data_IF_186101877443
#
_entry.id   IF_186101877443
#
_cell.length_a   1.000
_cell.length_b   1.000
_cell.length_c   1.000
_cell.angle_alpha   90.00
_cell.angle_beta   90.00
_cell.angle_gamma   90.00
#
_symmetry.space_group_name_H-M   'P 1'
#
loop_
_entity.id
_entity.type
_entity.pdbx_description
1 polymer ?
#
# COMPACT_ATOMS: atom_id res chain seq x y z
N UNK A 1 10.11 12.26 29.94
CA UNK A 1 9.61 12.01 29.43
C UNK A 1 9.44 12.16 28.57
N UNK A 2 9.23 11.74 28.19
CA UNK A 2 8.99 11.76 27.46
C UNK A 2 8.11 11.61 26.50
N UNK A 3 8.42 11.92 26.67
CA UNK A 3 7.88 12.25 25.94
C UNK A 3 7.37 11.25 25.37
N UNK A 4 6.83 11.10 25.86
CA UNK A 4 6.81 9.59 25.19
C UNK A 4 5.49 10.07 23.99
N UNK A 5 5.44 9.65 22.83
CA UNK A 5 4.54 9.77 22.49
C UNK A 5 3.62 8.73 22.21
N UNK A 6 2.50 8.67 22.89
CA UNK A 6 1.47 7.61 22.79
C UNK A 6 1.06 7.33 21.18
N UNK A 7 0.87 6.01 21.42
CA UNK A 7 0.65 5.11 19.63
C UNK A 7 -0.86 5.88 19.53
N UNK A 8 -1.73 6.16 18.50
CA UNK A 8 -2.84 6.55 18.47
C UNK A 8 -3.38 5.70 17.68
N UNK A 9 -4.21 4.35 18.63
CA UNK A 9 -4.72 3.02 18.34
C UNK A 9 -5.95 3.53 17.78
N UNK A 10 -6.76 4.60 18.04
CA UNK A 10 -7.87 4.76 17.44
C UNK A 10 -7.83 5.26 16.04
N UNK A 11 -6.89 6.03 15.68
CA UNK A 11 -6.30 6.57 14.57
C UNK A 11 -5.74 5.13 13.97
N UNK A 12 -5.18 3.96 14.16
CA UNK A 12 -4.70 2.74 13.02
C UNK A 12 -6.39 2.46 12.95
N UNK A 13 -7.05 1.98 13.65
CA UNK A 13 -7.95 1.39 13.55
C UNK A 13 -8.91 2.38 12.24
N UNK A 14 -9.17 3.45 12.44
CA UNK A 14 -9.73 4.61 11.75
C UNK A 14 -9.36 4.11 10.14
N UNK A 15 -7.85 4.21 10.34
CA UNK A 15 -7.00 4.26 8.92
C UNK A 15 -7.26 2.61 7.90
N UNK A 16 -7.89 1.63 9.30
CA UNK A 16 -8.26 0.13 8.38
C UNK A 16 -9.84 0.38 8.34
N UNK A 17 -10.28 1.58 8.26
CA UNK A 17 -11.73 0.87 8.36
C UNK A 17 -12.55 1.56 7.33
N UNK A 18 -11.83 1.67 6.32
CA UNK A 18 -12.26 2.13 4.83
C UNK A 18 -11.74 1.04 3.93
N UNK A 19 -12.93 0.59 2.83
CA UNK A 19 -12.64 -0.47 1.45
C UNK A 19 -10.81 0.04 0.81
N UNK A 20 -10.92 1.55 0.41
CA UNK A 20 -10.10 1.62 -0.67
C UNK A 20 -8.91 1.49 0.27
N UNK A 21 -8.57 2.18 0.91
CA UNK A 21 -7.41 1.95 1.84
C UNK A 21 -6.73 0.56 2.23
N UNK A 22 -8.02 0.07 2.89
CA UNK A 22 -7.29 -2.13 2.78
C UNK A 22 -6.86 -2.58 1.66
N UNK A 23 -7.94 -2.22 0.06
CA UNK A 23 -6.81 -2.49 -1.07
C UNK A 23 -5.97 -1.94 -0.98
N UNK A 24 -5.71 -0.72 -0.74
CA UNK A 24 -4.21 -0.38 -1.06
C UNK A 24 -3.07 -1.11 -0.10
N UNK A 25 -3.89 -1.55 1.11
CA UNK A 25 -2.66 -2.55 2.02
C UNK A 25 -2.42 -3.33 1.14
N UNK A 26 -3.47 -4.16 0.89
CA UNK A 26 -3.24 -5.42 0.21
C UNK A 26 -2.24 -5.62 -0.83
N UNK A 27 -1.86 -4.49 -1.71
CA UNK A 27 -1.19 -4.47 -2.85
C UNK A 27 0.34 -4.10 -2.45
N UNK A 28 0.63 -3.49 -1.56
CA UNK A 28 1.67 -2.85 -1.12
C UNK A 28 2.44 -4.22 -0.09
N UNK A 29 2.79 -5.25 -1.20
CA UNK A 29 3.56 -6.36 -0.52
C UNK A 29 5.33 -6.11 -0.56
N UNK A 30 5.70 -5.00 -1.36
CA UNK A 30 6.53 -4.79 -1.54
C UNK A 30 6.56 -3.34 -1.96
N UNK A 31 7.64 -2.49 -2.65
CA UNK A 31 7.22 -1.40 -3.26
C UNK A 31 6.84 -0.87 -4.36
N UNK A 32 5.80 -0.19 -4.26
CA UNK A 32 5.52 -0.09 -5.75
C UNK A 32 4.89 1.46 -6.09
N UNK A 33 4.85 1.91 -7.47
CA UNK A 33 4.51 3.13 -7.71
C UNK A 33 3.41 3.39 -7.96
N UNK A 34 3.31 4.75 -7.03
CA UNK A 34 1.34 5.51 -7.47
C UNK A 34 1.01 4.95 -8.37
N UNK A 35 1.04 5.13 -9.44
CA UNK A 35 0.67 4.88 -11.25
C UNK A 35 0.46 2.97 -10.94
N UNK A 36 0.94 2.36 -10.21
CA UNK A 36 0.45 1.52 -10.47
C UNK A 36 -1.32 0.58 -9.64
N UNK A 37 -0.71 1.75 -8.46
CA UNK A 37 -1.98 1.31 -7.78
C UNK A 37 -3.20 2.06 -8.33
N UNK A 38 -2.91 3.92 -8.84
CA UNK A 38 -3.59 4.23 -9.49
C UNK A 38 -4.45 3.28 -10.66
N UNK A 39 -3.54 2.22 -11.46
CA UNK A 39 -4.67 1.66 -12.19
C UNK A 39 -5.14 0.55 -11.68
N UNK A 40 -4.72 0.11 -11.01
CA UNK A 40 -5.71 -1.56 -10.52
C UNK A 40 -6.86 -1.21 -9.52
N UNK A 41 -6.88 0.15 -9.18
CA UNK A 41 -8.06 0.84 -8.46
C UNK A 41 -8.52 1.28 -9.00
N UNK A 42 -8.79 1.22 -10.16
CA UNK A 42 -9.01 2.73 -10.71
C UNK A 42 -9.88 3.75 -10.51
N UNK A 43 -9.20 4.17 -9.75
CA UNK A 43 -9.76 6.00 -9.07
C UNK A 43 -8.99 6.97 -9.14
N UNK A 44 -9.17 8.04 -9.34
CA UNK A 44 -8.33 8.80 -9.78
C UNK A 44 -7.22 9.13 -8.69
N UNK A 45 -6.05 9.79 -9.07
CA UNK A 45 -4.99 9.98 -8.54
C UNK A 45 -4.85 10.34 -6.99
N UNK A 46 -5.70 11.54 -7.57
CA UNK A 46 -6.16 12.57 -5.78
C UNK A 46 -6.37 11.86 -4.74
N UNK A 47 -7.54 10.78 -4.91
CA UNK A 47 -8.28 10.21 -4.20
C UNK A 47 -7.23 9.13 -3.51
N UNK A 48 -6.54 8.39 -4.11
CA UNK A 48 -5.45 7.59 -4.21
C UNK A 48 -4.29 8.32 -3.26
N UNK A 49 -4.01 9.44 -3.52
CA UNK A 49 -2.67 9.78 -2.86
C UNK A 49 -3.30 10.47 -1.74
N UNK A 50 -4.70 10.48 -1.29
CA UNK A 50 -5.25 10.98 0.46
C UNK A 50 -5.24 10.17 0.76
N UNK A 51 -5.61 9.00 0.59
CA UNK A 51 -5.77 7.41 0.91
C UNK A 51 -4.71 7.42 1.57
N UNK A 52 -3.36 7.50 0.77
CA UNK A 52 -2.10 6.98 1.04
C UNK A 52 -1.18 7.83 2.64
N UNK A 53 -1.73 9.46 2.14
CA UNK A 53 -1.65 10.40 3.08
C UNK A 53 -1.52 10.12 4.04
N UNK A 54 -3.05 9.55 4.33
CA UNK A 54 -4.25 8.62 5.87
C UNK A 54 -2.77 7.97 6.57
N UNK A 55 -2.64 6.58 5.48
CA UNK A 55 -2.10 5.37 6.01
C UNK A 55 -1.11 6.50 6.65
N UNK A 56 -0.03 6.91 5.77
CA UNK A 56 1.40 7.19 6.25
C UNK A 56 1.40 7.83 7.47
N UNK A 57 0.15 8.65 7.70
CA UNK A 57 0.17 9.82 9.15
C UNK A 57 -0.50 8.56 9.84
N UNK A 58 -0.96 7.22 10.06
CA UNK A 58 -1.19 6.65 10.98
C UNK A 58 -0.01 5.34 11.20
N UNK A 59 1.03 6.02 9.90
CA UNK A 59 2.51 4.81 10.25
C UNK A 59 2.10 3.27 9.97
N UNK A 60 1.10 3.55 8.68
CA UNK A 60 1.15 1.95 7.54
C UNK A 60 1.65 1.97 6.94
N UNK A 61 2.31 3.00 6.41
CA UNK A 61 3.35 3.01 4.91
C UNK A 61 4.14 4.42 5.08
N UNK A 62 4.92 3.81 3.96
CA UNK A 62 6.05 4.15 4.12
C UNK A 62 5.96 4.85 2.38
N UNK A 63 7.10 6.23 2.39
CA UNK A 63 6.64 6.51 0.94
C UNK A 63 8.58 6.92 0.55
N UNK A 64 8.52 6.69 -0.88
CA UNK A 64 9.90 7.26 -1.48
C UNK A 64 9.56 8.10 -2.80
N UNK A 65 10.56 9.04 -2.68
CA UNK A 65 10.15 9.95 -3.95
C UNK A 65 11.70 9.16 -4.81
N UNK A 66 11.16 9.50 -5.99
CA UNK A 66 12.19 8.74 -7.14
C UNK A 66 12.10 9.46 -8.57
N UNK A 67 12.58 10.72 -8.70
CA UNK A 67 12.11 11.85 -9.49
C UNK A 67 10.76 12.31 -9.29
N UNK A 68 10.02 12.05 -10.56
CA UNK A 68 9.16 12.64 -10.53
C UNK A 68 7.51 11.55 -9.89
N UNK A 69 8.36 10.49 -9.53
CA UNK A 69 7.72 8.81 -9.22
C UNK A 69 7.18 8.94 -7.54
N UNK A 70 6.03 9.17 -7.09
CA UNK A 70 6.54 8.32 -5.59
C UNK A 70 6.06 6.56 -5.30
N UNK A 71 7.02 6.18 -4.33
CA UNK A 71 6.56 4.63 -4.22
C UNK A 71 6.48 4.80 -2.81
N UNK A 72 5.18 3.66 -2.76
CA UNK A 72 4.83 3.53 -1.28
C UNK A 72 5.17 2.18 -0.28
N UNK A 73 5.62 1.54 0.43
CA UNK A 73 5.58 0.45 1.00
C UNK A 73 4.76 0.54 2.24
N UNK A 74 4.50 -0.99 2.89
CA UNK A 74 4.00 -1.32 3.94
C UNK A 74 5.42 -0.76 4.92
N UNK A 75 4.39 0.03 5.93
CA UNK A 75 5.48 0.09 7.49
C UNK A 75 4.57 -0.28 8.29
N UNK A 76 6.04 -1.10 9.48
CA UNK A 76 5.25 -1.89 10.78
C UNK A 76 4.93 -0.15 11.57
N UNK A 77 3.60 -0.56 12.32
CA UNK A 77 3.34 0.55 13.37
C UNK A 77 4.37 -0.02 14.40
N UNK A 78 4.67 0.92 15.10
CA UNK A 78 5.73 1.19 15.84
C UNK A 78 5.10 0.25 17.15
N UNK A 79 3.67 0.30 17.59
CA UNK A 79 2.89 -0.38 18.79
C UNK A 79 2.85 -1.31 18.23
N UNK A 80 3.67 -2.71 19.34
CA UNK A 80 3.71 -4.22 18.64
C UNK A 80 2.41 -4.46 18.75
N UNK A 81 1.49 -4.31 19.23
CA UNK A 81 -0.03 -4.99 19.06
C UNK A 81 -0.64 -4.38 18.03
N UNK A 82 -0.32 -3.35 17.42
CA UNK A 82 -1.01 -2.73 16.39
C UNK A 82 -0.32 -3.29 15.38
N UNK A 83 1.38 -3.78 15.25
CA UNK A 83 1.83 -4.10 14.02
C UNK A 83 1.18 -5.59 14.10
N UNK A 84 0.68 -6.43 15.07
CA UNK A 84 0.11 -8.13 15.03
C UNK A 84 -1.13 -7.85 14.34
N UNK A 85 -2.35 -7.01 14.94
CA UNK A 85 -3.42 -6.57 14.42
C UNK A 85 -3.22 -6.35 12.66
N UNK A 86 -2.34 -5.66 12.36
CA UNK A 86 -2.10 -5.18 10.63
C UNK A 86 -1.27 -6.48 10.26
N UNK A 87 -0.67 -7.43 10.91
CA UNK A 87 -0.90 -8.87 9.97
C UNK A 87 -1.77 -9.48 9.90
N UNK A 88 -2.40 -9.83 11.19
CA UNK A 88 -3.63 -10.87 11.30
C UNK A 88 -4.65 -9.79 9.94
N UNK A 89 -4.54 -8.68 9.66
CA UNK A 89 -5.42 -7.77 8.89
C UNK A 89 -4.96 -8.42 7.58
N UNK A 90 -3.70 -8.20 6.93
CA UNK A 90 -3.18 -8.52 5.68
C UNK A 90 -3.50 -10.20 5.24
N UNK A 91 -3.55 -11.19 7.01
CA UNK A 91 -3.54 -12.30 6.33
C UNK A 91 -4.81 -12.54 5.99
N UNK A 92 -5.95 -12.10 6.38
CA UNK A 92 -7.20 -12.01 6.62
C UNK A 92 -8.11 -11.90 5.42
N UNK A 93 -7.07 -10.54 4.58
CA UNK A 93 -7.24 -9.72 3.13
C UNK A 93 -6.94 -11.13 2.06
N UNK A 94 -5.62 -11.55 2.43
CA UNK A 94 -5.58 -12.79 1.09
C UNK A 94 -6.35 -14.01 1.18
N UNK A 95 -7.68 -13.93 1.90
CA UNK A 95 -8.57 -14.87 1.46
C UNK A 95 -9.79 -14.15 1.07
N UNK A 96 -9.97 -13.10 1.33
CA UNK A 96 -10.98 -12.03 0.46
C UNK A 96 -10.73 -12.30 -1.01
N UNK A 97 -11.92 -12.74 -2.00
CA UNK A 97 -11.54 -12.42 -3.31
C UNK A 97 -11.75 -11.57 -4.46
N UNK A 98 -11.87 -10.29 -3.49
CA UNK A 98 -11.94 -8.77 -4.17
C UNK A 98 -10.35 -8.67 -3.99
N UNK A 99 -9.63 -9.20 -2.68
CA UNK A 99 -8.55 -8.73 -2.28
C UNK A 99 -7.47 -9.70 -3.67
N UNK A 100 -8.06 -11.08 -3.88
CA UNK A 100 -7.19 -11.27 -4.71
C UNK A 100 -7.31 -11.02 -5.90
N UNK A 101 -8.63 -10.55 -6.65
CA UNK A 101 -8.43 -10.11 -7.86
C UNK A 101 -7.49 -8.72 -7.68
N UNK A 102 -7.76 -8.11 -6.75
CA UNK A 102 -6.68 -6.93 -6.77
C UNK A 102 -4.90 -7.28 -7.40
N UNK A 103 -4.85 -8.27 -6.63
CA UNK A 103 -3.57 -8.50 -6.38
C UNK A 103 -3.32 -9.09 -7.84
N UNK A 104 -4.22 -9.97 -8.65
CA UNK A 104 -4.20 -10.83 -9.84
C UNK A 104 -3.48 -9.43 -10.99
N UNK A 105 -4.31 -8.38 -10.66
CA UNK A 105 -4.76 -7.43 -11.54
C UNK A 105 -3.09 -6.60 -11.77
N UNK A 106 -2.50 -6.48 -10.66
CA UNK A 106 -1.59 -5.61 -10.03
C UNK A 106 -0.64 -6.41 -10.86
N UNK A 107 -0.79 -7.70 -10.57
CA UNK A 107 0.07 -8.78 -11.53
C UNK A 107 0.44 -8.57 -12.91
N UNK A 108 -0.93 -8.62 -13.41
CA UNK A 108 -0.46 -8.24 -15.19
C UNK A 108 -0.38 -7.26 -15.76
N UNK A 109 -0.66 -6.32 -14.81
CA UNK A 109 -0.36 -4.74 -15.26
C UNK A 109 1.14 -4.40 -14.82
N UNK A 110 2.04 -4.87 -14.05
CA UNK A 110 3.29 -4.48 -13.26
C UNK A 110 4.22 -5.58 -14.12
N UNK A 111 4.15 -6.67 -13.93
CA UNK A 111 4.54 -8.00 -14.31
C UNK A 111 4.84 -8.74 -15.86
N UNK A 112 3.89 -8.32 -16.25
CA UNK A 112 3.16 -9.15 -17.93
C UNK A 112 4.54 -7.83 -18.80
N UNK A 113 5.59 -7.85 -19.24
CA UNK A 113 6.23 -6.67 -19.91
C UNK A 113 5.54 -6.68 -21.21
N UNK A 114 5.14 -7.32 -21.74
CA UNK A 114 4.40 -6.88 -23.00
C UNK A 114 2.85 -6.17 -23.04
N UNK A 115 2.73 -5.78 -21.71
CA UNK A 115 1.40 -5.36 -21.29
C UNK A 115 1.73 -3.99 -21.37
N UNK A 116 1.13 -3.30 -19.87
CA UNK A 116 0.77 -1.95 -20.44
C UNK A 116 2.52 -1.61 -20.24
N UNK A 117 2.34 -0.36 -20.55
CA UNK A 117 3.54 0.95 -20.76
C UNK A 117 2.83 1.71 -19.47
N UNK A 118 3.26 2.25 -18.38
CA UNK A 118 2.69 3.46 -17.83
C UNK A 118 4.11 4.32 -17.84
N UNK A 119 3.71 5.09 -18.65
CA UNK A 119 5.03 6.03 -19.34
C UNK A 119 5.94 5.86 -18.55
N UNK A 120 6.97 5.89 -18.75
CA UNK A 120 8.17 6.26 -17.86
C UNK A 120 7.93 5.29 -16.32
N UNK A 121 6.95 5.27 -15.82
CA UNK A 121 6.48 4.32 -14.85
C UNK A 121 7.87 2.93 -14.10
N UNK A 122 8.43 3.29 -13.17
CA UNK A 122 9.05 2.36 -13.04
C UNK A 122 8.82 0.85 -12.62
N UNK A 123 8.89 -0.42 -12.99
CA UNK A 123 8.20 -1.44 -12.55
C UNK A 123 8.82 -1.85 -11.47
N UNK A 124 7.33 -2.06 -10.87
CA UNK A 124 7.55 -2.44 -9.25
C UNK A 124 8.24 -3.84 -9.05
N UNK A 125 7.53 -4.91 -10.15
CA UNK A 125 8.36 -6.07 -9.94
C UNK A 125 9.85 -6.30 -10.38
N UNK A 126 10.63 -5.79 -10.52
CA UNK A 126 11.77 -5.69 -10.81
C UNK A 126 12.23 -5.99 -9.32
N UNK A 127 12.41 -4.47 -8.79
CA UNK A 127 12.26 -4.25 -7.46
C UNK A 127 12.25 -5.42 -6.73
N UNK A 128 11.28 -5.59 -6.69
CA UNK A 128 10.78 -7.03 -5.23
C UNK A 128 11.56 -8.34 -5.64
N UNK A 129 11.40 -8.72 -6.94
CA UNK A 129 12.37 -9.52 -7.50
C UNK A 129 13.66 -10.07 -7.23
N UNK A 130 14.33 -8.58 -7.18
CA UNK A 130 15.59 -8.98 -6.69
C UNK A 130 15.57 -9.36 -5.04
N UNK A 131 15.01 -9.42 -4.35
CA UNK A 131 14.96 -9.72 -3.30
C UNK A 131 14.65 -11.13 -2.62
#
# INVERSE_FOLDING_TARGET
MQKQRHFDMARFFQALADRTRLRLLNLMRGEICVCYLVEVLGEPQPKISRHLAYLRGAGLVAARREGKWMHYRLAAPQDAGAAAILRQTLRTLEQDKAMQADRARLERVCCAPQLVELQGAPVPGKRIVSS
#
